data_IF_640533061651
#
_entry.id   IF_640533061651
#
_cell.length_a   1.000
_cell.length_b   1.000
_cell.length_c   1.000
_cell.angle_alpha   90.00
_cell.angle_beta   90.00
_cell.angle_gamma   90.00
#
_symmetry.space_group_name_H-M   'P 1'
#
loop_
_entity.id
_entity.type
_entity.pdbx_description
1 polymer ?
#
# COMPACT_ATOMS: atom_id res chain seq x y z
N UNK A 1 24.22 30.34 -8.19
CA UNK A 1 22.78 29.87 -8.41
C UNK A 1 22.45 28.47 -7.77
N UNK A 2 22.51 27.72 -7.32
CA UNK A 2 22.48 26.33 -6.44
C UNK A 2 20.95 25.77 -6.29
N UNK A 3 19.92 26.76 -6.34
CA UNK A 3 18.58 26.32 -5.33
C UNK A 3 18.27 25.51 -6.53
N UNK A 4 18.01 25.59 -7.93
CA UNK A 4 17.59 24.69 -8.58
C UNK A 4 17.64 23.22 -8.71
N UNK A 5 18.49 22.77 -8.34
CA UNK A 5 19.45 21.16 -8.17
C UNK A 5 18.61 20.82 -6.77
N UNK A 6 18.44 21.15 -5.89
CA UNK A 6 17.63 20.81 -4.77
C UNK A 6 16.45 20.59 -4.51
N UNK A 7 15.54 21.54 -5.43
CA UNK A 7 14.20 21.34 -5.94
C UNK A 7 14.16 20.28 -6.15
N UNK A 8 14.41 19.89 -7.14
CA UNK A 8 14.67 18.67 -8.21
C UNK A 8 14.71 17.39 -7.59
N UNK A 9 16.01 17.28 -7.03
CA UNK A 9 16.14 16.12 -5.69
C UNK A 9 15.34 15.84 -5.11
N UNK A 10 14.27 17.01 -4.47
CA UNK A 10 13.54 16.72 -3.15
C UNK A 10 12.39 16.26 -3.97
N UNK A 11 11.71 16.43 -5.16
CA UNK A 11 10.84 15.85 -5.81
C UNK A 11 10.85 14.42 -6.60
N UNK A 12 12.57 14.60 -6.83
CA UNK A 12 12.23 13.02 -7.12
C UNK A 12 12.55 11.97 -5.83
N UNK A 13 12.60 12.69 -4.86
CA UNK A 13 12.59 11.93 -3.95
C UNK A 13 11.14 11.97 -3.64
N UNK A 14 10.27 12.64 -3.40
CA UNK A 14 8.84 12.63 -2.98
C UNK A 14 8.09 11.82 -3.76
N UNK A 15 8.65 11.73 -5.78
CA UNK A 15 7.66 10.83 -6.36
C UNK A 15 8.44 9.37 -5.78
N UNK A 16 9.68 9.08 -5.94
CA UNK A 16 9.69 7.66 -5.68
C UNK A 16 8.74 7.30 -3.64
N UNK A 17 9.34 8.12 -3.09
CA UNK A 17 8.37 7.68 -1.55
C UNK A 17 7.22 7.35 -2.18
N UNK A 18 6.42 8.29 -2.71
CA UNK A 18 4.81 8.59 -3.33
C UNK A 18 4.76 6.80 -4.04
N UNK A 19 5.99 6.84 -5.08
CA UNK A 19 5.55 4.94 -5.99
C UNK A 19 6.06 3.88 -5.08
N UNK A 20 6.57 4.41 -3.77
CA UNK A 20 6.65 3.03 -2.63
C UNK A 20 5.83 2.69 -2.20
N UNK A 21 4.80 4.22 -1.85
CA UNK A 21 3.40 4.28 -1.02
C UNK A 21 2.54 3.90 -1.87
N UNK A 22 2.74 3.13 -3.18
CA UNK A 22 1.86 2.29 -3.97
C UNK A 22 1.50 0.85 -3.90
N UNK A 23 2.97 0.53 -3.14
CA UNK A 23 2.57 -0.82 -2.84
C UNK A 23 1.10 -1.50 -1.95
N UNK A 24 0.57 -1.99 -3.21
CA UNK A 24 -1.29 -2.53 -2.72
C UNK A 24 -0.48 -3.53 -1.35
N UNK A 25 -1.18 -2.63 -0.07
CA UNK A 25 -1.03 -4.04 0.91
C UNK A 25 -2.25 -4.47 0.89
N UNK A 26 -1.76 -5.74 0.39
CA UNK A 26 -2.52 -7.02 0.10
C UNK A 26 -2.52 -7.13 1.77
N UNK A 27 -4.07 -6.88 1.94
CA UNK A 27 -4.38 -7.26 3.36
C UNK A 27 -4.52 -8.70 4.03
N UNK A 28 -4.60 -9.90 2.86
CA UNK A 28 -4.69 -10.98 3.38
C UNK A 28 -4.02 -12.10 2.18
N UNK A 29 -3.06 -12.85 2.52
CA UNK A 29 -2.65 -13.90 1.07
C UNK A 29 -3.93 -15.22 2.22
N UNK A 30 -3.76 -15.94 0.94
CA UNK A 30 -4.98 -17.21 0.88
C UNK A 30 -4.13 -18.53 0.92
N UNK A 31 -4.31 -19.68 1.84
CA UNK A 31 -3.53 -20.74 1.75
C UNK A 31 -4.81 -21.88 1.47
N UNK A 32 -4.74 -22.80 0.43
CA UNK A 32 -5.80 -23.94 0.19
C UNK A 32 -5.20 -25.30 0.44
N UNK A 33 -6.41 -25.99 1.06
CA UNK A 33 -5.98 -27.53 1.41
C UNK A 33 -7.13 -28.25 0.75
N UNK A 34 -7.19 -29.68 0.84
CA UNK A 34 -8.08 -30.53 0.31
C UNK A 34 -8.40 -30.97 1.28
N UNK A 35 -9.28 -31.07 1.35
CA UNK A 35 -10.53 -32.15 2.38
C UNK A 35 -11.76 -33.19 1.47
N UNK A 36 -11.98 -34.40 2.16
CA UNK A 36 -12.55 -35.42 1.58
C UNK A 36 -13.98 -35.68 2.26
N UNK A 37 -15.30 -35.52 2.01
CA UNK A 37 -16.35 -36.25 2.91
C UNK A 37 -17.16 -36.93 2.13
N UNK A 38 -18.05 -37.52 3.58
CA UNK A 38 -19.85 -37.71 2.29
C UNK A 38 -20.00 -37.36 1.41
N UNK A 39 -20.83 -37.85 0.98
CA UNK A 39 -21.29 -36.90 -0.02
C UNK A 39 -22.49 -35.69 0.15
N UNK A 40 -22.21 -34.59 0.38
CA UNK A 40 -23.05 -33.43 1.25
C UNK A 40 -23.28 -32.16 -0.25
N UNK A 41 -24.09 -31.74 0.17
CA UNK A 41 -24.88 -30.04 -0.88
C UNK A 41 -23.78 -29.08 -0.06
N UNK A 42 -23.02 -28.28 -1.06
CA UNK A 42 -22.74 -26.70 -0.65
C UNK A 42 -23.73 -26.34 0.12
N UNK A 43 -23.57 -25.48 1.25
CA UNK A 43 -24.88 -24.42 2.16
C UNK A 43 -24.21 -23.27 2.02
N UNK A 44 -25.29 -22.62 0.83
CA UNK A 44 -25.22 -21.20 1.02
C UNK A 44 -25.24 -19.87 2.12
N UNK A 45 -26.25 -20.18 3.25
CA UNK A 45 -26.69 -20.08 4.56
C UNK A 45 -25.71 -20.28 5.72
N UNK A 46 -24.67 -21.23 5.54
CA UNK A 46 -23.67 -21.15 6.41
C UNK A 46 -22.37 -21.61 6.50
N UNK A 47 -21.31 -21.55 6.93
CA UNK A 47 -19.84 -21.10 6.76
C UNK A 47 -19.34 -22.54 6.30
N UNK A 48 -20.21 -23.42 5.44
CA UNK A 48 -20.13 -24.69 4.73
C UNK A 48 -19.31 -26.02 6.07
N UNK A 49 -18.69 -26.96 4.26
CA UNK A 49 -17.61 -28.38 5.34
C UNK A 49 -16.30 -27.54 5.46
N UNK A 50 -15.87 -27.11 5.02
CA UNK A 50 -14.24 -26.24 4.83
C UNK A 50 -14.01 -25.76 6.33
N UNK A 51 -15.72 -25.42 7.35
CA UNK A 51 -15.39 -24.48 8.39
C UNK A 51 -15.48 -25.37 9.56
N UNK A 52 -15.92 -26.99 9.03
CA UNK A 52 -15.85 -28.17 9.97
C UNK A 52 -14.27 -28.37 10.24
N UNK A 53 -13.71 -28.02 11.83
CA UNK A 53 -12.50 -28.70 12.34
C UNK A 53 -10.93 -27.31 12.32
N UNK A 54 -11.69 -26.53 10.82
CA UNK A 54 -9.90 -25.48 10.67
C UNK A 54 -10.36 -24.10 10.53
N UNK A 55 -11.52 -23.57 10.68
CA UNK A 55 -11.69 -22.29 10.36
C UNK A 55 -12.00 -21.50 9.32
N UNK A 56 -12.00 -22.47 8.08
CA UNK A 56 -11.61 -22.41 6.57
C UNK A 56 -12.96 -22.34 5.64
N UNK A 57 -12.73 -21.61 4.62
CA UNK A 57 -14.02 -21.85 3.80
C UNK A 57 -14.09 -22.83 2.46
N UNK A 58 -15.18 -22.77 1.85
CA UNK A 58 -15.04 -23.30 0.81
C UNK A 58 -14.31 -22.26 -0.26
N UNK A 59 -13.14 -22.32 -1.30
CA UNK A 59 -12.35 -21.72 -2.36
C UNK A 59 -13.22 -20.69 -2.81
N UNK A 60 -12.28 -19.77 -3.08
CA UNK A 60 -13.04 -18.43 -3.70
C UNK A 60 -12.15 -17.72 -4.29
N UNK A 61 -11.36 -18.08 -5.71
CA UNK A 61 -10.58 -17.65 -6.62
C UNK A 61 -10.40 -16.65 -7.32
N UNK A 62 -10.85 -15.75 -6.45
CA UNK A 62 -10.99 -14.41 -7.02
C UNK A 62 -10.04 -13.48 -7.58
N UNK A 63 -8.45 -14.28 -7.17
CA UNK A 63 -7.27 -13.84 -8.39
C UNK A 63 -6.86 -14.80 -8.73
N UNK A 64 -5.85 -14.40 -10.13
CA UNK A 64 -5.48 -15.67 -11.17
C UNK A 64 -4.79 -16.47 -10.03
N UNK A 65 -3.62 -15.44 -9.35
CA UNK A 65 -2.85 -16.71 -8.59
C UNK A 65 -3.60 -17.49 -7.50
N UNK A 66 -4.95 -17.22 -7.37
CA UNK A 66 -5.63 -18.25 -5.81
C UNK A 66 -6.22 -19.15 -6.99
N UNK A 67 -6.74 -18.97 -7.87
CA UNK A 67 -6.88 -20.05 -8.92
C UNK A 67 -5.77 -20.88 -9.31
N UNK A 68 -4.46 -20.25 -9.69
CA UNK A 68 -3.43 -21.24 -9.54
C UNK A 68 -3.53 -22.53 -8.68
N UNK A 69 -3.38 -21.57 -7.41
CA UNK A 69 -3.27 -22.56 -6.30
C UNK A 69 -4.00 -23.42 -5.35
N UNK A 70 -5.47 -23.02 -5.81
CA UNK A 70 -6.28 -23.90 -6.04
C UNK A 70 -6.56 -25.28 -6.77
N UNK A 71 -6.21 -24.83 -8.36
CA UNK A 71 -5.94 -25.63 -9.31
C UNK A 71 -5.00 -26.97 -8.73
N UNK A 72 -3.75 -26.04 -7.97
CA UNK A 72 -2.59 -27.18 -7.91
C UNK A 72 -3.15 -27.95 -6.52
N UNK A 73 -3.80 -27.49 -5.98
CA UNK A 73 -4.44 -28.48 -5.07
C UNK A 73 -5.44 -29.75 -5.67
N UNK A 74 -6.05 -29.23 -5.84
CA UNK A 74 -7.38 -30.11 -6.93
C UNK A 74 -6.53 -31.60 -8.02
N UNK A 75 -5.05 -30.86 -8.25
CA UNK A 75 -4.29 -31.78 -9.12
C UNK A 75 -3.96 -32.77 -8.29
N UNK A 76 -3.27 -32.15 -7.35
CA UNK A 76 -2.42 -33.08 -6.70
C UNK A 76 -3.39 -33.90 -5.69
N UNK A 77 -4.72 -33.93 -5.41
CA UNK A 77 -5.28 -34.78 -4.64
C UNK A 77 -6.35 -35.63 -5.76
N UNK A 78 -5.59 -35.37 -7.38
CA UNK A 78 -6.67 -35.93 -8.19
C UNK A 78 -8.41 -35.88 -7.57
N UNK A 79 -8.46 -34.48 -7.62
CA UNK A 79 -10.21 -34.28 -7.68
C UNK A 79 -10.58 -33.97 -8.73
N UNK A 80 -12.08 -34.35 -9.12
CA UNK A 80 -12.33 -34.37 -10.78
C UNK A 80 -13.16 -33.09 -10.40
N UNK A 81 -13.94 -32.46 -9.23
CA UNK A 81 -14.82 -31.22 -9.05
C UNK A 81 -14.58 -31.16 -7.68
N UNK A 82 -14.91 -29.89 -7.48
CA UNK A 82 -14.79 -29.14 -6.37
C UNK A 82 -15.32 -27.86 -5.80
N UNK A 83 -16.81 -27.84 -4.49
CA UNK A 83 -17.76 -26.71 -5.31
C UNK A 83 -16.49 -25.41 -5.01
N UNK A 84 -17.12 -24.40 -5.50
CA UNK A 84 -17.10 -22.60 -5.16
C UNK A 84 -17.95 -21.62 -4.47
N UNK A 85 -16.93 -21.46 -3.27
CA UNK A 85 -17.65 -20.65 -2.56
C UNK A 85 -18.44 -19.84 -3.13
N UNK A 86 -19.57 -19.42 -3.92
CA UNK A 86 -20.21 -18.40 -4.28
C UNK A 86 -21.67 -19.35 -5.29
N UNK A 87 -22.40 -18.41 -5.64
CA UNK A 87 -23.96 -18.77 -5.96
C UNK A 87 -24.37 -17.58 -7.06
N UNK A 88 -25.06 -18.31 -8.09
CA UNK A 88 -26.29 -17.12 -8.75
C UNK A 88 -27.14 -16.72 -7.56
N UNK A 89 -27.56 -15.77 -7.42
CA UNK A 89 -28.64 -15.17 -6.26
C UNK A 89 -30.14 -15.23 -7.16
N UNK A 90 -30.17 -15.43 -8.49
CA UNK A 90 -31.49 -15.13 -9.24
C UNK A 90 -31.80 -17.11 -9.39
N UNK A 91 -33.24 -17.25 -9.25
CA UNK A 91 -33.72 -18.36 -9.10
C UNK A 91 -33.76 -18.87 -10.53
N UNK A 92 -34.08 -17.89 -12.00
CA UNK A 92 -33.00 -18.28 -13.14
C UNK A 92 -32.39 -17.18 -13.70
N UNK A 93 -31.61 -17.65 -14.52
CA UNK A 93 -30.81 -16.79 -15.07
C UNK A 93 -31.46 -17.11 -16.61
N UNK A 94 -31.66 -15.43 -16.90
CA UNK A 94 -32.48 -15.99 -18.40
C UNK A 94 -31.44 -15.06 -19.28
N UNK A 95 -30.58 -13.97 -18.91
CA UNK A 95 -30.22 -12.61 -19.39
C UNK A 95 -28.89 -12.65 -18.74
N UNK A 96 -28.00 -11.30 -20.10
CA UNK A 96 -27.18 -10.68 -18.87
C UNK A 96 -27.05 -10.10 -17.49
N UNK A 97 -28.49 -9.64 -16.76
CA UNK A 97 -28.28 -9.69 -16.15
C UNK A 97 -28.16 -10.12 -14.33
N UNK A 98 -28.09 -11.94 -14.85
CA UNK A 98 -27.81 -12.59 -13.78
C UNK A 98 -26.30 -12.66 -13.42
N UNK A 99 -26.48 -12.63 -12.12
CA UNK A 99 -24.75 -12.28 -11.07
C UNK A 99 -24.59 -13.56 -10.59
N UNK A 100 -23.26 -13.68 -10.37
CA UNK A 100 -22.43 -15.19 -9.66
C UNK A 100 -21.81 -14.09 -8.87
N UNK A 101 -21.70 -14.47 -7.70
CA UNK A 101 -21.33 -14.06 -6.39
C UNK A 101 -20.69 -15.10 -5.72
N UNK A 102 -19.21 -14.17 -5.12
CA UNK A 102 -18.56 -15.08 -3.99
C UNK A 102 -19.37 -15.14 -2.81
N UNK A 103 -19.90 -15.64 -1.95
CA UNK A 103 -20.85 -15.93 -0.62
C UNK A 103 -20.00 -16.32 0.14
N UNK A 104 -19.03 -16.72 0.87
CA UNK A 104 -17.97 -17.80 1.69
C UNK A 104 -17.62 -16.81 2.36
N UNK A 105 -16.29 -17.09 3.40
CA UNK A 105 -15.90 -16.35 3.53
C UNK A 105 -15.74 -15.34 4.66
N UNK A 106 -14.81 -14.19 4.11
CA UNK A 106 -14.99 -12.73 4.37
C UNK A 106 -16.22 -12.13 3.54
N UNK A 107 -16.65 -12.59 2.48
CA UNK A 107 -17.68 -12.14 1.40
C UNK A 107 -19.29 -13.16 1.77
N UNK A 108 -19.13 -13.50 2.95
CA UNK A 108 -20.52 -14.08 3.35
C UNK A 108 -21.57 -13.15 3.73
N UNK A 109 -21.48 -11.74 4.24
CA UNK A 109 -22.20 -10.80 4.16
C UNK A 109 -21.77 -9.66 3.20
N UNK A 110 -20.70 -9.36 2.35
CA UNK A 110 -20.39 -8.23 1.88
C UNK A 110 -20.23 -8.94 0.04
N UNK A 111 -21.01 -9.67 -0.38
CA UNK A 111 -20.89 -10.31 -0.94
C UNK A 111 -20.36 -10.08 -2.76
N UNK A 112 -19.00 -10.67 -3.34
CA UNK A 112 -18.92 -9.79 -4.18
C UNK A 112 -19.03 -10.67 -5.65
N UNK A 113 -19.32 -10.05 -6.69
CA UNK A 113 -19.79 -10.08 -8.12
C UNK A 113 -18.51 -10.44 -8.55
N UNK A 114 -18.52 -11.57 -9.41
CA UNK A 114 -17.03 -12.06 -10.25
C UNK A 114 -17.49 -12.60 -11.58
N UNK A 115 -19.11 -12.57 -11.80
CA UNK A 115 -19.14 -12.40 -13.48
C UNK A 115 -20.95 -11.89 -13.44
N UNK A 116 -21.08 -11.53 -14.98
CA UNK A 116 -22.25 -11.44 -14.98
C UNK A 116 -22.89 -11.77 -15.92
N UNK A 117 -24.32 -12.48 -16.04
CA UNK A 117 -24.57 -13.57 -17.29
C UNK A 117 -24.69 -14.81 -17.23
N UNK A 118 -24.89 -15.12 -18.47
CA UNK A 118 -24.94 -16.82 -18.61
C UNK A 118 -24.68 -16.86 -20.76
N UNK A 119 -23.97 -18.42 -20.64
CA UNK A 119 -24.27 -18.61 -22.02
C UNK A 119 -25.39 -19.44 -22.86
N UNK A 120 -25.64 -18.70 -23.57
CA UNK A 120 -26.75 -19.16 -24.59
C UNK A 120 -25.96 -20.15 -25.89
N UNK A 121 -26.77 -21.26 -25.80
CA UNK A 121 -25.90 -22.56 -26.56
C UNK A 121 -25.84 -21.71 -28.12
N UNK A 122 -26.89 -20.90 -28.48
CA UNK A 122 -26.94 -21.25 -30.26
C UNK A 122 -26.68 -19.17 -30.95
N UNK A 123 -26.59 -18.69 -29.12
CA UNK A 123 -27.18 -16.82 -29.57
C UNK A 123 -25.46 -16.27 -28.96
N UNK A 124 -24.61 -17.48 -28.51
CA UNK A 124 -23.20 -16.91 -27.52
C UNK A 124 -23.34 -16.84 -26.58
N UNK A 125 -22.09 -15.72 -25.99
CA UNK A 125 -22.16 -15.42 -24.09
C UNK A 125 -23.13 -13.94 -24.04
N UNK A 126 -23.72 -13.95 -23.43
CA UNK A 126 -24.45 -13.34 -22.79
C UNK A 126 -24.08 -13.25 -21.25
N UNK A 127 -23.15 -11.45 -21.42
CA UNK A 127 -22.61 -10.84 -20.29
C UNK A 127 -20.89 -11.19 -20.03
N UNK A 128 -20.54 -11.04 -19.16
CA UNK A 128 -19.17 -11.39 -18.78
C UNK A 128 -18.62 -10.66 -17.64
N UNK A 129 -17.14 -10.78 -17.62
CA UNK A 129 -16.69 -11.10 -16.42
C UNK A 129 -16.72 -9.75 -15.31
N UNK A 130 -16.58 -9.68 -13.96
CA UNK A 130 -17.11 -8.48 -13.22
C UNK A 130 -15.30 -7.39 -13.37
N UNK A 131 -15.75 -6.51 -13.63
CA UNK A 131 -14.02 -5.59 -13.38
C UNK A 131 -13.48 -6.15 -12.03
N UNK A 132 -12.28 -6.25 -12.33
CA UNK A 132 -11.32 -6.51 -10.94
C UNK A 132 -11.16 -7.68 -10.23
N UNK A 133 -12.35 -8.86 -10.90
CA UNK A 133 -12.58 -10.01 -10.14
C UNK A 133 -12.22 -11.04 -11.26
N UNK A 134 -11.52 -12.10 -10.94
CA UNK A 134 -10.98 -12.74 -11.51
C UNK A 134 -12.27 -14.15 -11.58
N UNK A 135 -12.14 -14.55 -12.85
CA UNK A 135 -13.08 -15.51 -13.39
C UNK A 135 -12.69 -16.81 -14.32
N UNK A 136 -13.08 -17.75 -14.39
CA UNK A 136 -12.46 -19.02 -14.74
C UNK A 136 -13.71 -19.93 -15.40
N UNK A 137 -14.37 -19.56 -15.74
CA UNK A 137 -15.61 -20.32 -16.66
C UNK A 137 -15.10 -20.64 -18.16
N UNK A 138 -15.72 -22.31 -18.47
CA UNK A 138 -15.24 -22.73 -19.86
C UNK A 138 -16.37 -21.55 -20.60
N UNK A 139 -15.84 -21.96 -21.94
CA UNK A 139 -15.91 -21.12 -22.82
C UNK A 139 -17.39 -21.33 -23.25
N UNK A 140 -18.31 -22.18 -22.64
CA UNK A 140 -19.43 -22.89 -22.96
C UNK A 140 -20.30 -22.70 -21.54
N UNK A 141 -19.91 -22.19 -20.38
CA UNK A 141 -20.25 -21.33 -19.05
C UNK A 141 -20.21 -20.19 -19.11
N UNK A 142 -21.20 -19.62 -17.88
CA UNK A 142 -22.07 -20.58 -17.31
C UNK A 142 -23.06 -20.78 -18.11
N UNK A 143 -23.70 -22.22 -17.97
CA UNK A 143 -24.83 -22.19 -18.30
C UNK A 143 -26.43 -22.02 -18.21
N UNK A 144 -27.10 -21.35 -19.16
CA UNK A 144 -28.26 -20.84 -19.20
C UNK A 144 -29.40 -22.34 -18.10
N UNK A 145 -30.27 -21.97 -17.23
CA UNK A 145 -31.34 -22.55 -16.95
C UNK A 145 -32.73 -21.94 -16.41
N UNK A 146 -33.92 -22.44 -17.20
CA UNK A 146 -35.33 -21.77 -17.39
C UNK A 146 -35.92 -21.92 -16.50
N UNK A 147 -35.46 -23.45 -15.56
CA UNK A 147 -36.43 -23.93 -14.61
C UNK A 147 -36.59 -23.09 -13.24
N UNK A 148 -37.59 -21.88 -13.07
CA UNK A 148 -37.44 -21.40 -12.09
C UNK A 148 -37.90 -21.83 -10.85
N UNK A 149 -37.24 -23.22 -10.12
CA UNK A 149 -37.22 -23.48 -8.89
C UNK A 149 -35.72 -23.03 -7.95
N UNK A 150 -36.26 -22.76 -7.54
CA UNK A 150 -34.98 -22.01 -5.83
C UNK A 150 -33.83 -23.14 -6.00
N UNK A 151 -34.13 -24.66 -6.77
CA UNK A 151 -32.79 -25.38 -6.90
C UNK A 151 -32.07 -25.38 -8.59
N UNK A 152 -32.13 -24.22 -8.65
CA UNK A 152 -31.74 -24.37 -9.99
C UNK A 152 -30.30 -24.43 -10.36
N UNK A 153 -29.50 -24.59 -12.02
CA UNK A 153 -27.83 -24.70 -11.78
C UNK A 153 -27.13 -22.80 -11.35
N UNK A 154 -27.14 -23.24 -9.79
CA UNK A 154 -26.78 -21.79 -9.11
C UNK A 154 -25.15 -22.15 -8.78
N UNK A 155 -25.14 -23.18 -8.66
CA UNK A 155 -23.54 -24.12 -7.68
C UNK A 155 -22.54 -23.41 -8.65
N UNK A 156 -21.62 -22.32 -8.72
CA UNK A 156 -20.53 -22.82 -9.50
C UNK A 156 -19.24 -23.97 -8.90
N UNK A 157 -18.68 -24.38 -9.38
CA UNK A 157 -17.74 -25.22 -9.42
C UNK A 157 -16.43 -25.26 -10.29
N UNK A 158 -14.94 -25.79 -9.62
CA UNK A 158 -14.00 -25.79 -10.69
C UNK A 158 -14.30 -27.79 -11.28
N UNK A 159 -13.68 -27.84 -11.87
CA UNK A 159 -13.98 -28.74 -12.69
C UNK A 159 -12.34 -29.68 -12.83
N UNK A 160 -11.73 -30.53 -13.10
CA UNK A 160 -10.29 -31.20 -13.19
C UNK A 160 -9.68 -30.29 -13.62
N UNK A 161 -10.03 -29.90 -15.10
CA UNK A 161 -9.05 -29.23 -16.04
C UNK A 161 -8.84 -27.93 -15.11
N UNK A 162 -9.47 -27.08 -14.03
CA UNK A 162 -8.98 -26.18 -13.56
C UNK A 162 -10.19 -25.32 -14.06
N UNK A 163 -11.43 -25.32 -15.52
CA UNK A 163 -12.12 -24.33 -15.94
C UNK A 163 -13.13 -24.08 -14.84
N UNK A 164 -13.97 -23.43 -14.37
CA UNK A 164 -15.52 -23.37 -13.62
C UNK A 164 -16.53 -23.70 -14.57
N UNK A 165 -17.88 -24.59 -14.00
CA UNK A 165 -19.21 -24.49 -14.58
C UNK A 165 -19.95 -24.62 -13.72
N UNK A 166 -21.17 -24.10 -14.19
CA UNK A 166 -22.30 -24.12 -13.11
C UNK A 166 -22.88 -25.91 -13.10
N UNK A 167 -23.37 -25.98 -11.70
CA UNK A 167 -24.59 -27.07 -11.60
C UNK A 167 -25.55 -26.68 -10.83
N UNK A 168 -26.67 -28.11 -10.87
CA UNK A 168 -27.63 -27.30 -9.57
C UNK A 168 -27.14 -27.91 -8.15
N UNK A 169 -28.03 -26.59 -7.54
CA UNK A 169 -27.47 -26.08 -6.02
C UNK A 169 -27.64 -27.60 -5.31
N UNK A 170 -27.86 -28.89 -5.47
CA UNK A 170 -28.43 -30.06 -4.80
C UNK A 170 -27.29 -31.11 -5.33
N UNK A 171 -26.31 -30.73 -6.49
CA UNK A 171 -25.04 -31.43 -6.42
C UNK A 171 -24.58 -31.76 -5.49
N UNK A 172 -24.32 -33.54 -5.39
CA UNK A 172 -23.31 -33.45 -4.08
C UNK A 172 -21.53 -33.74 -3.97
N UNK A 173 -21.12 -33.43 -3.40
CA UNK A 173 -20.00 -32.98 -3.38
C UNK A 173 -18.91 -33.64 -2.54
N UNK A 174 -17.92 -34.62 -2.53
CA UNK A 174 -17.36 -35.56 -1.83
C UNK A 174 -15.58 -35.00 -1.58
N UNK A 175 -15.32 -34.14 -2.82
CA UNK A 175 -13.81 -33.30 -2.99
C UNK A 175 -14.37 -31.86 -2.57
N UNK A 176 -13.69 -31.22 -1.87
CA UNK A 176 -13.28 -30.43 -1.21
C UNK A 176 -12.22 -29.63 -1.56
N UNK A 177 -12.25 -28.19 -1.91
CA UNK A 177 -10.76 -27.16 -1.71
C UNK A 177 -11.04 -26.50 -0.83
N UNK A 178 -10.30 -26.16 0.30
CA UNK A 178 -10.80 -25.30 1.22
C UNK A 178 -9.64 -24.04 1.39
N UNK A 179 -10.19 -22.86 1.23
CA UNK A 179 -9.41 -21.52 1.11
C UNK A 179 -9.56 -21.32 2.96
N UNK A 180 -8.04 -21.06 3.32
CA UNK A 180 -7.82 -20.35 4.63
C UNK A 180 -7.55 -18.84 4.79
N UNK A 181 -7.55 -17.74 5.27
CA UNK A 181 -7.09 -16.41 5.32
C UNK A 181 -5.64 -16.54 6.00
N UNK A 182 -4.70 -15.99 5.09
CA UNK A 182 -3.41 -16.18 5.97
C UNK A 182 -2.95 -14.40 6.12
N UNK A 183 -3.27 -13.95 7.02
CA UNK A 183 -3.24 -12.34 7.43
C UNK A 183 -1.72 -11.73 7.56
N UNK A 184 -1.16 -10.62 6.92
CA UNK A 184 0.10 -10.10 7.65
C UNK A 184 -0.22 -9.51 8.69
N UNK A 185 1.19 -9.39 9.38
CA UNK A 185 1.46 -9.15 11.00
C UNK A 185 0.75 -7.63 10.64
N UNK A 186 0.98 -6.57 9.68
CA UNK A 186 0.53 -4.91 9.20
C UNK A 186 -0.77 -5.20 9.27
N UNK A 187 -1.41 -6.06 9.07
CA UNK A 187 -3.36 -5.56 9.05
C UNK A 187 -3.87 -5.94 10.46
N UNK A 188 -2.96 -5.42 10.72
CA UNK A 188 -3.96 -5.56 13.18
C UNK A 188 -4.57 -4.26 12.81
N UNK A 189 -4.58 -3.23 11.65
CA UNK A 189 -5.97 -2.33 12.14
C UNK A 189 -6.97 -2.56 11.53
N UNK A 190 -7.67 -3.86 10.62
CA UNK A 190 -8.73 -4.01 9.73
C UNK A 190 -9.07 -5.15 10.78
N UNK A 191 -8.16 -6.07 11.23
CA UNK A 191 -8.79 -7.43 12.11
C UNK A 191 -8.21 -7.55 13.50
N UNK A 192 -9.07 -7.93 14.57
CA UNK A 192 -8.58 -8.33 16.02
C UNK A 192 -7.24 -9.18 15.77
N UNK A 193 -6.16 -8.52 16.44
CA UNK A 193 -5.08 -9.41 16.14
C UNK A 193 -4.44 -9.26 17.47
N UNK A 194 -3.41 -10.15 18.20
CA UNK A 194 -2.60 -10.21 19.28
C UNK A 194 -1.52 -9.59 19.09
N UNK A 195 -1.17 -9.03 20.54
CA UNK A 195 -0.32 -7.75 20.83
C UNK A 195 1.02 -8.39 19.63
N UNK A 196 1.39 -9.03 19.17
CA UNK A 196 2.46 -9.80 18.00
C UNK A 196 1.90 -9.49 16.58
N UNK A 197 0.90 -9.36 16.46
CA UNK A 197 0.39 -8.99 14.85
C UNK A 197 -0.16 -10.18 14.53
N UNK A 198 -0.47 -11.46 15.45
CA UNK A 198 -1.16 -12.59 14.95
C UNK A 198 -2.51 -12.41 14.94
N UNK A 199 -3.36 -12.41 13.93
CA UNK A 199 -5.16 -12.53 14.05
C UNK A 199 -5.66 -13.71 14.76
N UNK A 200 -6.69 -12.85 15.89
CA UNK A 200 -7.23 -13.39 16.76
C UNK A 200 -8.42 -14.49 15.75
N UNK A 201 -8.52 -15.63 15.68
CA UNK A 201 -9.46 -16.45 15.07
C UNK A 201 -10.10 -17.30 16.68
N UNK A 202 -11.61 -16.75 16.18
CA UNK A 202 -11.88 -17.48 17.86
C UNK A 202 -12.17 -18.79 17.68
N UNK A 203 -11.79 -19.89 18.83
CA UNK A 203 -12.71 -20.48 18.95
C UNK A 203 -14.34 -20.40 19.30
N UNK A 204 -15.16 -21.09 19.46
CA UNK A 204 -16.33 -20.98 19.42
C UNK A 204 -16.64 -21.02 21.33
N UNK A 205 -16.02 -20.88 22.04
CA UNK A 205 -15.86 -21.53 23.31
C UNK A 205 -14.91 -20.78 24.02
N UNK A 206 -14.17 -19.57 24.02
CA UNK A 206 -13.39 -18.74 24.86
C UNK A 206 -14.07 -17.22 24.86
N UNK A 207 -14.00 -16.53 25.87
CA UNK A 207 -14.28 -14.98 25.95
C UNK A 207 -12.51 -14.67 26.02
N UNK A 208 -12.83 -13.49 24.46
CA UNK A 208 -11.42 -12.50 24.56
C UNK A 208 -11.32 -11.39 24.36
N UNK A 209 -10.04 -11.12 25.47
CA UNK A 209 -9.94 -9.23 26.10
C UNK A 209 -9.29 -8.78 25.01
N UNK A 210 -9.16 -7.65 24.40
CA UNK A 210 -8.26 -6.41 23.54
C UNK A 210 -8.26 -5.14 24.28
N UNK A 211 -7.03 -4.68 24.75
CA UNK A 211 -6.78 -3.64 25.56
C UNK A 211 -7.87 -3.48 27.08
N UNK A 212 -8.02 -4.23 27.55
CA UNK A 212 -8.51 -4.78 28.74
C UNK A 212 -10.33 -4.57 28.56
N UNK A 213 -10.42 -4.58 27.59
CA UNK A 213 -12.20 -4.89 27.08
C UNK A 213 -12.44 -6.43 26.62
N UNK A 214 -13.58 -7.09 26.95
CA UNK A 214 -13.90 -8.10 26.50
C UNK A 214 -14.45 -7.99 24.45
N UNK A 215 -13.68 -8.61 24.06
CA UNK A 215 -14.40 -8.95 22.38
C UNK A 215 -15.78 -9.21 22.50
N UNK A 216 -16.98 -8.51 21.79
CA UNK A 216 -18.35 -8.43 21.71
C UNK A 216 -18.78 -9.30 20.46
N UNK A 217 -19.88 -9.50 20.18
CA UNK A 217 -20.21 -9.75 18.86
C UNK A 217 -21.77 -8.78 18.48
N UNK A 218 -21.99 -7.63 17.80
CA UNK A 218 -23.34 -7.64 17.68
C UNK A 218 -24.25 -8.51 17.38
N UNK A 219 -25.73 -8.42 17.38
CA UNK A 219 -26.39 -9.26 16.98
C UNK A 219 -26.72 -9.37 15.42
N UNK A 220 -25.83 -9.26 14.93
CA UNK A 220 -25.87 -9.92 13.49
C UNK A 220 -24.39 -10.76 13.21
N UNK A 221 -23.49 -10.93 14.38
CA UNK A 221 -22.53 -11.85 14.64
C UNK A 221 -21.13 -11.06 14.37
N UNK A 222 -21.28 -9.67 13.73
CA UNK A 222 -20.06 -9.27 13.02
C UNK A 222 -19.27 -8.87 14.21
N UNK A 223 -18.00 -8.68 14.91
CA UNK A 223 -17.30 -7.73 16.29
C UNK A 223 -16.93 -6.79 16.28
N UNK A 224 -17.39 -6.26 17.30
CA UNK A 224 -17.29 -4.72 17.80
C UNK A 224 -15.70 -4.63 18.01
N UNK A 225 -15.51 -3.56 17.22
CA UNK A 225 -13.68 -3.54 17.51
C UNK A 225 -13.54 -2.57 18.16
N UNK A 226 -12.74 -2.29 19.26
CA UNK A 226 -12.67 -0.93 19.86
C UNK A 226 -10.94 -0.62 19.60
N UNK A 227 -10.86 0.61 18.75
CA UNK A 227 -9.53 0.55 18.99
C UNK A 227 -9.06 1.29 20.27
N UNK A 228 -8.01 0.51 20.39
CA UNK A 228 -7.24 0.57 21.59
C UNK A 228 -6.58 2.38 21.46
N UNK A 229 -6.27 3.13 22.25
CA UNK A 229 -6.22 4.38 22.36
C UNK A 229 -4.49 4.02 21.93
N UNK A 230 -3.81 4.10 21.04
CA UNK A 230 -2.23 4.10 20.44
C UNK A 230 -1.86 5.53 20.97
N UNK A 231 -0.71 5.43 22.00
CA UNK A 231 0.14 5.99 21.99
C UNK A 231 0.32 7.03 20.66
N UNK A 232 0.89 8.20 21.04
CA UNK A 232 1.13 9.20 19.76
C UNK A 232 2.29 8.60 18.82
N UNK A 233 2.39 8.18 17.63
CA UNK A 233 2.93 7.47 16.63
C UNK A 233 4.83 8.51 17.34
N UNK A 234 6.10 7.91 17.96
CA UNK A 234 6.99 8.99 18.04
C UNK A 234 7.42 9.76 16.78
N UNK A 235 7.62 9.09 15.38
CA UNK A 235 7.58 9.35 14.31
C UNK A 235 7.20 10.40 14.18
N UNK A 236 5.39 10.72 14.13
CA UNK A 236 4.39 11.92 13.98
C UNK A 236 5.24 13.02 15.04
N UNK A 237 5.47 13.11 16.13
CA UNK A 237 5.91 13.86 16.74
C UNK A 237 7.50 14.31 16.52
N UNK A 238 8.27 13.56 15.50
CA UNK A 238 9.48 14.02 15.44
C UNK A 238 9.44 14.52 13.79
N UNK A 239 8.08 14.25 13.47
CA UNK A 239 8.06 14.96 11.83
C UNK A 239 7.74 16.38 12.04
N UNK A 240 6.55 16.53 13.10
CA UNK A 240 6.27 18.22 13.42
C UNK A 240 7.48 19.03 13.89
N UNK A 241 8.16 18.30 14.86
CA UNK A 241 9.31 18.82 14.95
C UNK A 241 10.44 19.68 14.20
N UNK A 242 10.24 18.54 13.13
CA UNK A 242 11.28 18.94 12.19
C UNK A 242 10.71 19.36 11.20
N UNK A 243 9.31 19.81 10.62
CA UNK A 243 8.58 20.74 9.99
C UNK A 243 8.86 22.35 10.74
N UNK A 244 8.46 22.53 11.97
CA UNK A 244 7.98 23.91 12.85
C UNK A 244 9.97 24.24 12.41
N UNK A 245 11.07 23.15 12.47
CA UNK A 245 12.60 24.29 12.78
C UNK A 245 12.67 24.87 11.48
N UNK A 246 12.28 23.67 10.46
CA UNK A 246 11.96 24.75 8.54
C UNK A 246 11.38 25.69 8.76
N UNK A 247 9.89 25.78 9.44
CA UNK A 247 9.76 26.97 9.20
C UNK A 247 10.12 28.39 10.13
N UNK A 248 10.87 27.90 10.85
CA UNK A 248 11.51 29.14 11.88
C UNK A 248 12.58 29.48 11.47
N UNK A 249 13.36 28.51 10.69
CA UNK A 249 14.59 28.39 9.38
C UNK A 249 14.56 29.61 8.83
N UNK A 250 13.04 29.16 7.58
CA UNK A 250 12.53 30.31 6.62
C UNK A 250 12.41 31.64 7.32
N UNK A 251 11.83 31.59 8.67
CA UNK A 251 11.60 32.83 9.24
C UNK A 251 12.44 33.73 9.19
N UNK A 252 13.37 32.72 10.28
CA UNK A 252 15.03 33.88 10.10
C UNK A 252 15.76 34.16 8.73
N UNK A 253 15.47 33.61 7.71
CA UNK A 253 16.26 34.29 6.52
C UNK A 253 16.08 35.05 5.60
N UNK A 254 14.18 35.23 5.98
CA UNK A 254 13.39 36.55 5.60
C UNK A 254 13.40 37.55 6.13
N UNK A 255 13.54 37.47 7.52
CA UNK A 255 13.65 38.51 8.48
C UNK A 255 15.03 39.17 8.22
N UNK A 256 16.18 38.02 8.13
CA UNK A 256 17.35 38.93 7.47
C UNK A 256 17.68 39.15 6.28
N UNK A 257 17.08 38.79 5.13
CA UNK A 257 16.86 39.02 4.05
C UNK A 257 16.13 40.29 3.97
N UNK A 258 15.12 40.88 4.50
CA UNK A 258 14.24 42.23 4.63
C UNK A 258 14.75 43.05 5.33
N UNK A 259 15.95 42.54 6.41
CA UNK A 259 16.82 43.61 6.89
C UNK A 259 17.70 44.26 6.31
N UNK A 260 18.63 42.65 5.59
CA UNK A 260 19.77 43.66 4.97
C UNK A 260 18.99 44.15 3.64
N UNK A 261 17.85 44.30 2.89
CA UNK A 261 17.51 44.64 1.96
C UNK A 261 16.92 46.15 2.24
N UNK A 262 16.77 46.08 3.30
CA UNK A 262 15.57 47.58 4.20
C UNK A 262 17.19 48.52 4.28
N UNK A 263 18.63 48.21 4.89
CA UNK A 263 19.80 48.64 5.34
C UNK A 263 20.31 48.79 4.14
N UNK A 264 20.57 48.04 2.86
CA UNK A 264 21.54 48.37 1.71
C UNK A 264 19.64 49.66 0.50
N UNK A 265 18.98 49.56 1.15
CA UNK A 265 17.69 50.69 0.49
C UNK A 265 18.11 51.82 1.00
N UNK A 266 18.36 51.77 2.34
CA UNK A 266 18.29 53.34 2.78
C UNK A 266 19.91 53.81 2.54
N UNK A 267 21.02 52.80 2.21
CA UNK A 267 22.38 52.93 2.07
C UNK A 267 22.00 54.24 0.67
N UNK A 268 21.50 53.16 -0.23
CA UNK A 268 21.18 53.56 -1.79
C UNK A 268 20.33 55.04 -1.73
N UNK A 269 19.52 55.57 -0.86
CA UNK A 269 19.13 56.50 -0.75
C UNK A 269 19.63 57.97 -0.44
N UNK A 270 20.49 57.54 0.45
CA UNK A 270 21.46 58.40 1.32
C UNK A 270 22.74 58.79 0.12
N UNK A 271 23.26 58.13 -0.85
CA UNK A 271 23.85 57.83 -1.97
C UNK A 271 23.45 58.96 -3.04
N UNK A 272 22.22 58.70 -3.47
CA UNK A 272 21.60 59.36 -4.33
C UNK A 272 21.13 60.86 -3.94
N UNK A 273 20.72 60.88 -2.62
CA UNK A 273 20.51 62.32 -1.88
C UNK A 273 22.40 63.55 -1.97
N UNK A 274 22.77 62.85 -1.37
CA UNK A 274 24.29 62.93 -1.71
C UNK A 274 25.14 63.20 -3.35
N UNK A 275 24.24 62.69 -4.20
CA UNK A 275 24.45 62.66 -5.29
C UNK A 275 23.59 64.19 -5.87
N UNK A 276 22.52 63.92 -5.62
CA UNK A 276 21.71 65.52 -6.07
C UNK A 276 22.22 66.17 -5.31
N UNK A 277 22.82 67.00 -3.99
CA UNK A 277 23.76 67.47 -3.15
C UNK A 277 24.60 68.35 -3.82
N UNK A 278 25.73 67.50 -4.35
CA UNK A 278 26.56 67.76 -5.14
C UNK A 278 26.74 68.26 -6.31
N UNK A 279 25.18 67.84 -7.15
CA UNK A 279 25.15 68.33 -8.31
C UNK A 279 24.65 69.71 -8.45
N UNK A 280 23.96 70.31 -7.39
CA UNK A 280 23.86 72.23 -7.29
C UNK A 280 24.60 72.88 -6.58
N UNK A 281 25.94 72.22 -6.19
CA UNK A 281 27.08 73.08 -6.03
C UNK A 281 28.32 73.75 -6.56
N UNK A 282 28.03 75.07 -7.29
CA UNK A 282 28.63 75.46 -8.32
C UNK A 282 30.22 75.98 -7.60
N UNK A 283 30.35 76.05 -6.29
CA UNK A 283 31.79 76.35 -5.72
C UNK A 283 32.66 75.38 -5.58
N UNK A 284 32.84 74.27 -6.15
CA UNK A 284 34.24 73.17 -5.66
C UNK A 284 34.79 73.03 -7.26
N UNK A 285 35.19 74.00 -7.43
CA UNK A 285 36.53 74.08 -8.31
C UNK A 285 37.44 73.07 -7.60
N UNK A 286 38.19 71.85 -7.73
CA UNK A 286 38.97 71.46 -8.13
C UNK A 286 40.06 71.97 -8.22
N UNK A 287 41.35 73.02 -7.85
CA UNK A 287 42.97 73.68 -8.33
C UNK A 287 43.45 72.10 -8.87
N UNK A 288 43.62 72.03 -9.52
CA UNK A 288 44.84 71.27 -10.36
C UNK A 288 46.26 71.24 -9.60
N UNK A 289 46.76 69.98 -9.44
CA UNK A 289 47.86 69.97 -9.42
C UNK A 289 47.37 68.39 -8.32
N UNK A 290 47.52 67.03 -9.19
CA UNK A 290 48.83 66.01 -10.17
C UNK A 290 48.41 65.48 -10.63
N UNK A 291 48.59 65.77 -11.87
CA UNK A 291 48.80 64.88 -13.15
C UNK A 291 49.72 63.47 -12.85
N UNK A 292 49.58 62.35 -12.78
CA UNK A 292 50.39 61.17 -12.40
C UNK A 292 49.72 59.90 -12.96
N UNK A 293 49.33 59.99 -14.07
CA UNK A 293 49.04 58.52 -14.62
C UNK A 293 50.29 57.76 -14.93
N UNK A 294 50.62 56.87 -14.47
CA UNK A 294 51.13 55.57 -15.14
C UNK A 294 51.11 54.10 -14.72
N UNK A 295 50.24 53.29 -15.97
CA UNK A 295 49.96 51.59 -15.50
C UNK A 295 50.66 50.49 -15.19
N UNK A 296 50.09 49.48 -14.41
CA UNK A 296 50.34 48.71 -14.71
C UNK A 296 51.84 47.79 -14.53
N UNK A 297 51.82 47.01 -13.45
CA UNK A 297 52.44 45.31 -13.57
C UNK A 297 53.83 44.88 -13.88
N UNK A 298 53.64 43.93 -12.83
CA UNK A 298 54.52 42.43 -13.04
C UNK A 298 55.95 42.46 -12.08
N UNK A 299 55.90 40.90 -11.61
CA UNK A 299 57.00 39.97 -11.26
C UNK A 299 57.57 39.77 -9.89
N UNK A 300 57.18 38.37 -9.36
CA UNK A 300 58.06 37.37 -8.44
C UNK A 300 58.33 38.02 -7.44
N UNK A 301 59.06 37.84 -6.30
CA UNK A 301 59.04 35.80 -5.91
C UNK A 301 59.06 35.68 -4.54
N UNK A 302 58.72 34.48 -4.42
CA UNK A 302 58.54 33.48 -2.82
C UNK A 302 59.73 33.98 -2.14
N UNK A 303 59.79 33.43 -0.84
CA UNK A 303 60.54 33.18 0.00
C UNK A 303 61.46 33.56 1.80
N UNK A 304 60.19 32.95 2.60
CA UNK A 304 61.27 31.74 3.73
C UNK A 304 62.01 32.66 4.81
N UNK A 305 61.76 32.19 6.10
CA UNK A 305 62.56 32.01 6.79
C UNK A 305 62.38 33.14 8.20
N UNK A 306 62.46 32.44 9.69
CA UNK A 306 62.76 31.77 10.17
C UNK A 306 61.93 31.73 11.47
N UNK A 307 61.65 30.39 12.54
CA UNK A 307 63.25 30.53 13.74
C UNK A 307 62.55 29.49 14.69
N UNK A 308 63.36 28.93 15.47
CA UNK A 308 63.62 27.39 15.74
C UNK A 308 63.28 27.64 17.24
N UNK A 309 63.83 26.48 17.91
CA UNK A 309 64.36 25.26 18.10
C UNK A 309 63.65 24.13 18.93
N UNK A 310 64.01 22.94 19.15
CA UNK A 310 64.72 22.05 20.28
C UNK A 310 63.77 20.75 20.87
N UNK A 311 64.76 19.35 20.51
CA UNK A 311 64.96 18.34 21.95
C UNK A 311 63.93 17.22 21.63
N UNK A 312 64.10 16.37 21.31
CA UNK A 312 64.60 14.92 22.00
C UNK A 312 63.40 13.53 22.44
N UNK A 313 63.62 12.61 21.71
CA UNK A 313 62.66 11.66 21.80
C UNK A 313 62.28 10.43 21.11
N UNK A 314 63.59 9.42 21.00
CA UNK A 314 63.93 7.94 20.45
C UNK A 314 62.73 7.15 20.60
N UNK A 315 63.01 6.12 19.79
CA UNK A 315 62.47 4.85 20.27
C UNK A 315 61.66 4.52 18.97
N UNK A 316 61.83 3.60 18.47
CA UNK A 316 62.54 2.75 17.92
C UNK A 316 61.79 1.56 17.90
N UNK A 317 61.71 0.34 17.36
CA UNK A 317 61.74 -0.90 16.68
C UNK A 317 60.06 -1.71 16.96
N UNK A 318 59.78 -2.37 15.95
CA UNK A 318 59.96 -3.65 15.07
C UNK A 318 58.98 -4.64 15.71
N UNK A 319 58.63 -5.57 14.26
CA UNK A 319 58.53 -6.90 14.89
C UNK A 319 56.80 -7.12 14.55
N UNK A 320 56.34 -7.82 13.95
CA UNK A 320 56.44 -9.46 12.71
C UNK A 320 55.64 -10.13 14.26
N UNK A 321 54.68 -10.90 13.62
CA UNK A 321 53.75 -11.98 14.10
C UNK A 321 52.48 -12.27 13.50
N UNK A 322 52.74 -13.56 12.39
CA UNK A 322 51.85 -14.26 12.11
C UNK A 322 50.45 -14.00 11.11
#
# INVERSE_FOLDING_TARGET
>A
MPALSTARAAALLLMAALQLSILTVDAYSVRYGAKTSAPGMMNFGLTGYCAAGDSGHSMMPKFAAYQASAYSVMSANSFTSAPIGGESRQSACLDANCTWQFSHGLYYHNEITFFYGVYYNDSGLHGGPADGVFNNFASDQPQLWTNMSYWGSRQPYMRGDGKWANTNVVTFFTQWVCEYYEFKKSDASLFPTYPDGDVIVPSSTSSYTHCGRRVDRDSQGRWLYYQCKKPFPWWAALTIAVVVLIVVVVIIIVVCCCCFYCDRNEERHEREEKLETMADNPAQVPTQTELGLSRHSSVFRDGRADEYPNEDGDQDDSRESR
#
